data_IF_073522386626
#
_entry.id   IF_073522386626
#
_cell.length_a   1.000
_cell.length_b   1.000
_cell.length_c   1.000
_cell.angle_alpha   90.00
_cell.angle_beta   90.00
_cell.angle_gamma   90.00
#
_symmetry.space_group_name_H-M   'P 1'
#
loop_
_entity.id
_entity.type
_entity.pdbx_description
1 polymer ?
#
# COMPACT_ATOMS: atom_id res chain seq x y z
N UNK A 1 -10.51 -5.05 -6.89
CA UNK A 1 -9.26 -5.28 -7.82
C UNK A 1 -9.92 -6.16 -9.22
N UNK A 2 -10.76 -7.40 -9.41
CA UNK A 2 -11.30 -7.69 -10.55
C UNK A 2 -11.78 -7.00 -11.76
N UNK A 3 -12.24 -6.06 -10.78
CA UNK A 3 -13.32 -5.05 -12.45
C UNK A 3 -12.01 -4.02 -13.26
N UNK A 4 -10.57 -3.84 -12.29
CA UNK A 4 -9.52 -3.23 -13.44
C UNK A 4 -9.10 -4.23 -13.63
N UNK A 5 -8.76 -5.38 -14.12
CA UNK A 5 -8.01 -6.48 -14.56
C UNK A 5 -9.03 -6.40 -15.58
N UNK A 6 -10.28 -6.94 -15.48
CA UNK A 6 -11.43 -6.84 -16.61
C UNK A 6 -10.88 -5.55 -17.77
N UNK A 7 -11.55 -4.69 -17.09
CA UNK A 7 -10.87 -2.99 -17.98
C UNK A 7 -9.28 -3.22 -18.22
N UNK A 8 -8.70 -3.53 -17.80
CA UNK A 8 -7.36 -3.64 -19.00
C UNK A 8 -7.26 -5.05 -19.69
N UNK A 9 -7.78 -5.77 -19.53
CA UNK A 9 -7.79 -6.74 -20.70
C UNK A 9 -8.91 -6.89 -21.32
N UNK A 10 -9.85 -6.32 -20.81
CA UNK A 10 -10.90 -5.59 -22.05
C UNK A 10 -10.38 -4.63 -22.93
N UNK A 11 -9.70 -3.39 -22.78
CA UNK A 11 -9.52 -2.39 -23.33
C UNK A 11 -7.92 -2.53 -24.14
N UNK A 12 -7.11 -3.20 -23.23
CA UNK A 12 -5.50 -3.82 -24.18
C UNK A 12 -4.81 -2.50 -22.87
N UNK A 13 -5.20 -2.26 -21.86
CA UNK A 13 -4.55 -1.18 -21.15
C UNK A 13 -3.51 -1.93 -20.17
N UNK A 14 -2.57 -1.25 -19.72
CA UNK A 14 -1.37 -1.82 -19.26
C UNK A 14 -2.22 -1.64 -17.70
N UNK A 15 -2.41 -2.59 -16.72
CA UNK A 15 -2.58 -3.42 -15.65
C UNK A 15 -1.68 -2.94 -14.45
N UNK A 16 -0.36 -2.23 -14.92
CA UNK A 16 0.45 -1.64 -14.53
C UNK A 16 0.71 -0.64 -13.93
N UNK A 17 -0.11 0.23 -15.14
CA UNK A 17 -0.98 1.68 -15.41
C UNK A 17 -2.07 1.73 -14.47
N UNK A 18 -2.85 1.22 -14.72
CA UNK A 18 -3.91 1.33 -14.04
C UNK A 18 -3.50 1.65 -12.23
N UNK A 19 -2.75 0.75 -12.25
CA UNK A 19 -2.17 0.50 -10.60
C UNK A 19 -1.76 1.80 -10.09
N UNK A 20 -0.92 2.44 -11.52
CA UNK A 20 -0.27 3.64 -10.34
C UNK A 20 -1.48 5.08 -11.02
N UNK A 21 -2.33 4.58 -11.54
CA UNK A 21 -3.50 6.20 -11.80
C UNK A 21 -3.95 5.47 -10.24
N UNK A 22 -4.13 4.58 -9.83
CA UNK A 22 -5.13 4.84 -8.23
C UNK A 22 -4.11 5.33 -7.89
N UNK A 23 -2.92 5.66 -7.65
CA UNK A 23 -2.05 6.46 -6.59
C UNK A 23 -2.24 7.72 -5.91
N UNK A 24 -2.91 8.47 -6.95
CA UNK A 24 -3.05 10.08 -6.99
C UNK A 24 -4.08 9.83 -6.24
N UNK A 25 -5.40 9.39 -6.64
CA UNK A 25 -6.62 9.14 -5.91
C UNK A 25 -6.46 8.48 -4.40
N UNK A 26 -5.75 7.33 -4.74
CA UNK A 26 -5.08 6.67 -3.24
C UNK A 26 -5.22 7.99 -2.32
N UNK A 27 -3.77 8.45 -2.80
CA UNK A 27 -3.09 9.26 -1.99
C UNK A 27 -4.32 10.95 -1.28
N UNK A 28 -5.34 11.50 -2.10
CA UNK A 28 -6.18 12.24 -1.76
C UNK A 28 -7.02 11.76 -0.97
N UNK A 29 -7.69 10.34 -1.00
CA UNK A 29 -8.55 9.44 0.26
C UNK A 29 -7.77 9.48 1.12
N UNK A 30 -6.52 9.11 1.48
CA UNK A 30 -5.63 9.01 2.61
C UNK A 30 -5.67 10.32 3.31
N UNK A 31 -5.61 11.43 2.67
CA UNK A 31 -5.19 12.60 3.10
C UNK A 31 -6.53 12.71 3.56
N UNK A 32 -7.86 12.70 2.67
CA UNK A 32 -8.85 13.43 3.09
C UNK A 32 -9.52 12.35 4.40
N UNK A 33 -9.70 11.38 4.67
CA UNK A 33 -9.47 10.46 5.74
C UNK A 33 -8.70 10.55 6.72
N UNK A 34 -7.71 10.77 7.13
CA UNK A 34 -6.58 11.64 8.03
C UNK A 34 -6.74 13.28 8.33
N UNK A 35 -7.82 13.63 7.86
CA UNK A 35 -7.91 15.11 8.29
C UNK A 35 -9.20 14.76 9.06
N UNK A 36 -10.03 14.37 8.46
CA UNK A 36 -11.57 13.78 8.65
C UNK A 36 -11.30 13.26 10.24
N UNK A 37 -10.61 12.07 10.40
CA UNK A 37 -10.38 11.31 11.82
C UNK A 37 -9.91 12.46 12.81
N UNK A 38 -8.78 13.61 12.26
CA UNK A 38 -7.83 14.50 12.95
C UNK A 38 -8.58 15.71 14.05
N UNK A 39 -9.57 15.82 12.74
CA UNK A 39 -10.99 17.02 12.94
C UNK A 39 -11.67 16.36 14.33
N UNK A 40 -12.07 15.02 13.94
CA UNK A 40 -13.00 14.38 14.51
C UNK A 40 -12.56 13.84 16.29
N UNK A 41 -11.26 13.93 16.23
CA UNK A 41 -10.25 13.08 17.21
C UNK A 41 -10.16 14.67 18.08
N UNK A 42 -9.97 15.91 17.54
CA UNK A 42 -9.80 16.84 18.45
C UNK A 42 -11.60 17.63 18.63
N UNK A 43 -12.58 17.69 17.76
CA UNK A 43 -14.16 17.74 18.62
C UNK A 43 -14.75 16.73 19.54
N UNK A 44 -13.88 15.35 19.45
CA UNK A 44 -14.84 14.57 20.93
C UNK A 44 -13.65 14.24 22.00
N UNK A 45 -12.40 15.27 22.01
CA UNK A 45 -11.54 15.17 22.94
C UNK A 45 -10.73 13.78 23.10
N UNK A 46 -10.70 13.49 22.15
CA UNK A 46 -10.44 11.42 22.08
C UNK A 46 -9.08 11.65 22.36
N UNK A 47 -8.24 10.70 23.20
CA UNK A 47 -7.07 10.72 23.94
C UNK A 47 -5.92 10.27 22.53
N UNK A 48 -4.68 11.26 22.85
CA UNK A 48 -3.98 11.28 21.92
C UNK A 48 -2.76 10.53 22.40
N UNK A 49 -2.16 10.05 22.05
CA UNK A 49 -0.62 9.82 21.82
C UNK A 49 0.67 10.81 21.63
N UNK A 50 1.58 10.83 22.16
CA UNK A 50 2.43 11.47 22.15
C UNK A 50 3.17 10.31 20.82
N UNK A 51 3.62 11.60 19.69
CA UNK A 51 4.36 11.30 18.94
C UNK A 51 6.13 11.07 19.03
N UNK A 52 6.07 9.54 19.02
CA UNK A 52 7.41 8.86 19.75
C UNK A 52 8.70 9.04 19.27
N UNK A 53 8.42 10.69 18.98
CA UNK A 53 10.02 10.83 18.24
C UNK A 53 10.30 10.31 16.61
N UNK A 54 11.60 11.18 16.00
CA UNK A 54 12.36 10.33 14.92
C UNK A 54 12.69 9.09 15.42
N UNK A 55 13.72 9.02 16.40
CA UNK A 55 14.01 8.02 16.68
C UNK A 55 13.11 6.84 17.16
N UNK A 56 12.18 7.29 17.48
CA UNK A 56 11.26 6.04 17.50
C UNK A 56 10.41 5.72 16.35
N UNK A 57 10.05 6.79 15.66
CA UNK A 57 9.55 6.51 14.11
C UNK A 57 10.85 5.56 13.22
N UNK A 58 12.22 5.76 13.35
CA UNK A 58 13.14 4.93 12.45
C UNK A 58 12.98 3.40 13.21
N UNK A 59 13.23 3.09 14.79
CA UNK A 59 12.46 1.94 15.05
C UNK A 59 11.62 1.18 14.72
N UNK A 60 10.38 2.22 14.58
CA UNK A 60 9.18 1.68 14.24
C UNK A 60 9.53 0.90 12.57
N UNK A 61 9.66 1.80 11.69
CA UNK A 61 10.33 1.46 10.29
C UNK A 61 11.08 0.44 10.01
N UNK A 62 12.11 0.23 11.05
CA UNK A 62 12.64 -0.62 11.01
C UNK A 62 12.56 -2.06 11.49
N UNK A 63 11.89 -2.34 11.98
CA UNK A 63 10.64 -3.30 12.43
C UNK A 63 9.66 -3.70 11.10
N UNK A 64 8.88 -2.62 10.54
CA UNK A 64 8.37 -2.94 9.71
C UNK A 64 9.24 -2.63 8.11
N UNK A 65 10.00 -3.10 8.40
CA UNK A 65 10.95 -2.88 7.01
C UNK A 65 10.60 -4.04 5.91
N UNK A 66 10.44 -5.20 6.77
CA UNK A 66 9.87 -6.03 5.66
C UNK A 66 8.94 -5.87 4.73
N UNK A 67 7.96 -5.45 5.73
CA UNK A 67 6.46 -5.87 5.25
C UNK A 67 6.30 -4.98 4.49
N UNK A 68 7.19 -3.53 4.75
CA UNK A 68 6.54 -2.61 3.67
C UNK A 68 7.38 -3.10 1.84
N UNK A 69 8.11 -4.36 1.99
CA UNK A 69 8.94 -4.37 0.86
C UNK A 69 7.70 -5.36 -0.34
N UNK A 70 6.73 -5.74 0.33
CA UNK A 70 5.73 -6.24 -0.22
C UNK A 70 4.80 -5.43 -1.19
N UNK A 71 4.63 -4.26 -0.83
CA UNK A 71 4.42 -3.14 -2.21
C UNK A 71 4.91 -3.04 -2.75
N UNK A 72 6.94 -3.09 -2.73
CA UNK A 72 7.66 -2.77 -3.81
C UNK A 72 8.08 -4.13 -4.43
N UNK A 73 8.00 -5.02 -4.06
CA UNK A 73 7.68 -6.55 -4.87
C UNK A 73 6.60 -6.38 -5.84
N UNK A 74 5.65 -6.70 -5.22
CA UNK A 74 4.39 -6.40 -6.02
C UNK A 74 4.66 -5.07 -7.40
N UNK A 75 4.56 -3.82 -7.14
CA UNK A 75 5.14 -2.98 -8.49
C UNK A 75 5.99 -2.83 -9.01
N UNK A 76 7.54 -2.74 -8.18
CA UNK A 76 8.44 -3.25 -8.53
C UNK A 76 8.91 -4.57 -9.69
N UNK A 77 8.02 -5.67 -9.43
CA UNK A 77 7.70 -6.81 -10.20
C UNK A 77 7.37 -6.20 -11.59
N UNK A 78 5.89 -5.85 -11.54
CA UNK A 78 5.10 -5.51 -12.73
C UNK A 78 5.57 -4.39 -13.54
N UNK A 79 6.43 -3.36 -13.09
CA UNK A 79 6.78 -2.15 -13.59
C UNK A 79 8.16 -2.79 -14.35
N UNK A 80 8.66 -2.89 -13.87
CA UNK A 80 9.95 -3.77 -14.90
C UNK A 80 9.88 -4.56 -15.29
N UNK A 81 8.80 -5.44 -15.97
CA UNK A 81 8.18 -6.51 -16.85
C UNK A 81 8.79 -7.66 -16.24
N UNK A 82 8.97 -7.99 -15.01
CA UNK A 82 9.75 -9.44 -14.88
C UNK A 82 8.58 -10.51 -13.87
N UNK A 83 7.34 -9.58 -14.34
CA UNK A 83 6.39 -10.55 -13.77
C UNK A 83 4.72 -10.01 -13.87
N UNK A 84 3.77 -11.01 -14.62
CA UNK A 84 2.39 -9.91 -14.58
C UNK A 84 1.92 -10.18 -13.62
N UNK A 85 0.66 -9.52 -13.59
CA UNK A 85 -0.42 -9.30 -12.29
C UNK A 85 -0.26 -10.63 -11.45
N UNK A 86 -0.78 -11.94 -12.20
CA UNK A 86 -0.92 -12.62 -11.46
C UNK A 86 -0.05 -13.33 -10.43
N UNK A 87 1.11 -13.50 -11.35
CA UNK A 87 2.40 -13.91 -11.02
C UNK A 87 3.21 -12.66 -9.64
N UNK A 88 3.11 -11.52 -9.63
CA UNK A 88 3.30 -10.52 -8.61
C UNK A 88 2.35 -10.66 -7.58
N UNK A 89 0.39 -10.87 -8.11
CA UNK A 89 0.22 -11.48 -6.65
C UNK A 89 1.01 -12.83 -5.81
N UNK A 90 0.95 -13.81 -6.88
CA UNK A 90 1.29 -14.99 -5.62
C UNK A 90 2.57 -15.06 -5.07
N UNK A 91 3.41 -14.34 -5.63
CA UNK A 91 4.74 -13.89 -5.36
C UNK A 91 4.74 -12.85 -3.95
N UNK A 92 3.99 -11.88 -4.09
CA UNK A 92 3.67 -10.72 -2.34
C UNK A 92 2.61 -11.96 -1.98
N UNK A 93 2.11 -12.86 -1.89
CA UNK A 93 1.25 -13.74 -1.16
C UNK A 93 2.46 -14.78 -0.43
N UNK A 94 2.76 -15.63 -1.54
CA UNK A 94 4.40 -16.51 -0.67
C UNK A 94 4.79 -15.66 0.16
N UNK A 95 5.28 -14.28 -0.33
CA UNK A 95 6.45 -13.16 0.52
C UNK A 95 5.77 -12.68 2.10
N UNK A 96 4.26 -12.57 1.68
CA UNK A 96 3.71 -12.03 2.69
C UNK A 96 3.39 -13.44 4.26
N UNK A 97 3.22 -14.62 3.46
CA UNK A 97 2.90 -15.98 3.79
C UNK A 97 4.48 -15.82 4.89
N UNK A 98 5.58 -15.72 4.68
CA UNK A 98 6.69 -16.52 5.42
C UNK A 98 6.89 -15.20 6.15
N UNK A 99 6.50 -13.58 5.91
CA UNK A 99 6.64 -12.54 6.92
C UNK A 99 5.95 -12.73 8.00
N UNK A 100 4.35 -13.65 7.72
CA UNK A 100 3.57 -13.90 9.26
C UNK A 100 3.99 -15.22 9.73
N UNK A 101 4.61 -15.73 9.35
CA UNK A 101 5.47 -17.48 10.36
C UNK A 101 6.64 -16.77 10.72
N UNK A 102 7.23 -15.93 10.70
CA UNK A 102 8.66 -15.59 11.36
C UNK A 102 8.69 -14.58 12.15
#
# INVERSE_FOLDING_TARGET
SLPMVIYGVSADVSIGGLFLAGVVPGLLMAGALSAMVVVMARRRNMARELFPGLRGLWLAYRRAHWALMTPVILFGGMMAGIMTPTEAAAVATVYALFLGLV
#
